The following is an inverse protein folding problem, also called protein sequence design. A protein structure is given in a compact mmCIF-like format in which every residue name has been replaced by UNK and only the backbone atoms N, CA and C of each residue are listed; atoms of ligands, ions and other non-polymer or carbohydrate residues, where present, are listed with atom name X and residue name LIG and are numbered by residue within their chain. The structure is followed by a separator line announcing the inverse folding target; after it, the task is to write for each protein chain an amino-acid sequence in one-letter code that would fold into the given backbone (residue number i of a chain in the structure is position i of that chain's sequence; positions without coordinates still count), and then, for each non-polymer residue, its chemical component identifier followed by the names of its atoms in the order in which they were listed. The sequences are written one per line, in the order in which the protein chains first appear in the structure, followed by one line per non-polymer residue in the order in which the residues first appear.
data_IF_527856533731
#
_entry.id   IF_527856533731
#
_cell.length_a   1.000
_cell.length_b   1.000
_cell.length_c   1.000
_cell.angle_alpha   90.00
_cell.angle_beta   90.00
_cell.angle_gamma   90.00
#
_symmetry.space_group_name_H-M   'P 1'
#
loop_
_entity.id
_entity.type
_entity.pdbx_description
1 polymer ?
#
# COMPACT_ATOMS: atom_id res chain seq x y z
N UNK A 1 -12.95 -10.19 10.80
CA UNK A 1 -12.26 -10.91 10.09
C UNK A 1 -12.13 -10.49 8.94
N UNK A 2 -11.92 -9.56 7.51
CA UNK A 2 -12.49 -9.53 6.57
C UNK A 2 -11.99 -10.83 5.83
N UNK A 3 -13.04 -11.27 4.79
CA UNK A 3 -12.72 -11.98 3.57
C UNK A 3 -12.70 -11.09 2.12
N UNK A 4 -11.87 -11.99 1.03
CA UNK A 4 -11.58 -11.27 0.18
C UNK A 4 -12.84 -10.94 -0.89
N UNK A 5 -14.21 -11.54 -0.76
CA UNK A 5 -15.64 -11.02 -0.69
C UNK A 5 -15.67 -9.61 -0.07
N UNK A 6 -15.56 -9.06 1.06
CA UNK A 6 -15.66 -8.09 2.00
C UNK A 6 -14.59 -6.71 1.50
N UNK A 7 -13.03 -7.45 1.02
CA UNK A 7 -12.79 -6.70 0.71
C UNK A 7 -12.78 -6.13 -0.83
N UNK A 8 -13.74 -7.08 -1.58
CA UNK A 8 -13.98 -6.48 -2.95
C UNK A 8 -15.23 -5.81 -2.84
N UNK A 9 -16.12 -5.76 -1.76
CA UNK A 9 -16.96 -4.67 -1.42
C UNK A 9 -16.88 -3.59 -0.87
N UNK A 10 -15.05 -3.45 -0.57
CA UNK A 10 -14.81 -2.34 0.30
C UNK A 10 -14.49 -1.47 -0.79
N UNK A 11 -13.96 -1.95 -2.11
CA UNK A 11 -13.29 -1.22 -3.03
C UNK A 11 -14.44 -1.07 -4.39
N UNK A 12 -16.00 -1.40 -4.13
CA UNK A 12 -16.81 -1.32 -4.23
C UNK A 12 -17.67 -0.30 -4.51
N UNK A 13 -17.95 -0.42 -2.79
CA UNK A 13 -18.21 0.99 -2.18
C UNK A 13 -17.89 2.30 -2.02
N UNK A 14 -16.71 2.01 -1.41
CA UNK A 14 -15.44 3.38 -1.64
C UNK A 14 -14.22 3.85 -2.75
N UNK A 15 -14.37 2.83 -3.34
CA UNK A 15 -13.17 2.53 -4.56
C UNK A 15 -13.56 3.59 -5.37
N UNK A 16 -14.41 4.40 -6.11
CA UNK A 16 -14.62 5.40 -6.35
C UNK A 16 -14.57 7.02 -6.11
N UNK A 17 -13.89 7.12 -5.22
CA UNK A 17 -13.54 8.50 -4.32
C UNK A 17 -12.10 8.94 -4.51
N UNK A 18 -12.31 10.14 -4.69
CA UNK A 18 -10.82 10.65 -5.24
C UNK A 18 -9.89 10.09 -4.72
N UNK A 19 -8.55 10.01 -5.13
CA UNK A 19 -7.30 9.50 -4.15
C UNK A 19 -6.72 11.09 -3.42
N UNK A 20 -6.56 11.48 -2.66
CA UNK A 20 -6.32 12.92 -1.97
C UNK A 20 -5.97 13.81 -3.00
N UNK A 21 -7.00 14.31 -3.72
CA UNK A 21 -6.72 15.20 -4.44
C UNK A 21 -5.54 14.95 -6.32
N UNK A 22 -5.44 13.80 -6.59
CA UNK A 22 -5.02 13.60 -7.37
C UNK A 22 -6.50 12.74 -9.09
N UNK A 23 -5.63 13.15 -9.68
CA UNK A 23 -6.53 12.81 -10.95
C UNK A 23 -6.97 11.01 -11.10
N UNK A 24 -6.72 10.56 -10.07
CA UNK A 24 -7.46 9.10 -10.10
C UNK A 24 -8.30 8.78 -8.93
N UNK A 25 -9.44 8.00 -8.88
CA UNK A 25 -9.84 6.68 -7.25
C UNK A 25 -8.93 6.21 -6.37
N UNK A 26 -9.30 6.03 -5.50
CA UNK A 26 -8.98 4.70 -4.71
C UNK A 26 -8.77 3.81 -5.32
N UNK A 27 -9.51 3.14 -5.91
CA UNK A 27 -9.61 1.94 -7.04
C UNK A 27 -8.68 1.95 -8.11
N UNK A 28 -8.32 3.13 -8.68
CA UNK A 28 -7.61 3.39 -10.26
C UNK A 28 -6.17 3.00 -9.47
N UNK A 29 -5.85 3.52 -8.23
CA UNK A 29 -4.90 3.86 -7.80
C UNK A 29 -4.55 2.24 -7.51
N UNK A 30 -4.85 2.01 -6.65
CA UNK A 30 -4.91 0.32 -6.16
C UNK A 30 -4.67 -0.28 -7.31
N UNK A 31 -5.16 -0.78 -8.34
CA UNK A 31 -5.13 -1.46 -9.51
C UNK A 31 -4.08 -1.14 -10.37
N UNK A 32 -3.65 -0.16 -10.39
CA UNK A 32 -2.33 0.64 -11.11
C UNK A 32 -1.27 0.29 -10.15
N UNK A 33 -0.93 0.52 -9.08
CA UNK A 33 -0.03 -0.17 -8.57
C UNK A 33 0.29 -1.54 -8.36
N UNK A 34 -1.21 -2.16 -8.32
CA UNK A 34 -0.84 -4.02 -8.19
C UNK A 34 0.07 -4.17 -10.25
N UNK A 35 -0.67 -3.57 -10.76
CA UNK A 35 -0.47 -3.11 -12.42
C UNK A 35 0.89 -3.19 -12.66
N UNK A 36 1.95 -2.14 -12.24
CA UNK A 36 3.11 -2.01 -12.52
C UNK A 36 4.03 -3.16 -11.37
N UNK A 37 3.67 -3.46 -10.53
CA UNK A 37 4.36 -4.26 -9.78
C UNK A 37 4.09 -5.73 -10.44
N UNK A 38 3.31 -6.12 -10.91
CA UNK A 38 2.76 -7.68 -12.09
C UNK A 38 3.96 -7.00 -12.95
N UNK A 39 4.00 -6.29 -14.00
CA UNK A 39 4.64 -5.76 -14.80
C UNK A 39 5.98 -5.80 -14.95
N UNK A 40 6.72 -5.31 -13.52
CA UNK A 40 8.28 -5.31 -12.89
C UNK A 40 8.23 -6.94 -11.97
N UNK A 41 7.66 -8.00 -12.79
CA UNK A 41 7.92 -9.36 -12.31
C UNK A 41 7.91 -9.52 -11.06
N UNK A 42 7.29 -8.58 -9.90
CA UNK A 42 6.93 -8.93 -9.00
C UNK A 42 6.70 -10.25 -8.17
N UNK A 43 6.73 -11.10 -7.30
CA UNK A 43 6.24 -12.17 -6.71
C UNK A 43 4.69 -11.52 -6.89
N UNK A 44 3.64 -13.00 -6.14
CA UNK A 44 2.38 -12.38 -6.41
C UNK A 44 1.81 -12.25 -5.04
N UNK A 45 2.91 -12.04 -3.66
CA UNK A 45 2.46 -11.31 -2.96
C UNK A 45 2.60 -9.99 -2.56
N UNK A 46 3.67 -9.94 -3.44
CA UNK A 46 3.79 -8.16 -3.37
C UNK A 46 3.04 -7.94 -4.38
N UNK A 47 2.82 -8.10 -5.85
CA UNK A 47 1.52 -7.66 -6.32
C UNK A 47 0.23 -7.85 -5.45
N UNK A 48 -0.17 -8.48 -4.50
CA UNK A 48 -1.14 -8.33 -3.69
C UNK A 48 -0.95 -7.26 -2.94
N UNK A 49 0.34 -6.86 -2.28
CA UNK A 49 0.84 -5.61 -1.08
C UNK A 49 0.21 -4.41 -1.75
N UNK A 50 0.63 -4.74 -3.12
CA UNK A 50 0.17 -3.47 -3.92
C UNK A 50 -0.56 -3.15 -4.36
N UNK A 51 -1.90 -4.21 -4.09
CA UNK A 51 -3.51 -3.63 -4.59
C UNK A 51 -4.05 -3.11 -3.37
N UNK A 52 -3.15 -3.76 -2.05
CA UNK A 52 -4.07 -3.40 -0.83
C UNK A 52 -3.35 -2.28 0.19
N UNK A 53 -2.12 -1.83 -0.17
CA UNK A 53 -1.76 -1.22 1.09
C UNK A 53 -2.26 0.30 1.53
N UNK A 54 -3.33 0.73 0.47
CA UNK A 54 -4.02 1.97 0.83
C UNK A 54 -5.16 1.59 1.19
N UNK A 55 -5.65 -0.10 1.04
CA UNK A 55 -7.28 -0.32 1.70
C UNK A 55 -7.68 0.19 2.76
N UNK A 56 -6.83 0.55 3.62
CA UNK A 56 -6.84 1.18 5.26
C UNK A 56 -7.33 3.08 4.73
N UNK A 57 -7.66 3.26 3.83
CA UNK A 57 -8.18 4.20 3.68
C UNK A 57 -9.71 4.47 3.60
N UNK A 58 -10.04 3.01 3.10
CA UNK A 58 -11.42 2.70 3.02
C UNK A 58 -11.92 2.68 4.15
N UNK A 59 -11.34 1.55 5.25
CA UNK A 59 -12.07 0.84 6.56
C UNK A 59 -11.64 2.52 7.08
N UNK A 60 -10.64 3.05 7.35
CA UNK A 60 -10.45 3.78 8.40
C UNK A 60 -10.87 5.27 7.58
N UNK A 61 -12.31 5.38 7.08
CA UNK A 61 -12.81 6.76 6.68
C UNK A 61 -12.69 7.72 7.45
N UNK A 62 -12.16 8.38 7.29
CA UNK A 62 -12.06 10.05 7.68
C UNK A 62 -12.51 10.99 6.94
N UNK A 63 -13.27 11.02 6.00
CA UNK A 63 -13.60 11.64 4.70
C UNK A 63 -12.65 12.20 4.05
N UNK A 64 -12.39 13.65 2.86
CA UNK A 64 -11.55 13.51 1.86
C UNK A 64 -10.31 13.77 2.77
N UNK A 65 -9.21 13.92 1.95
CA UNK A 65 -7.73 14.44 2.21
C UNK A 65 -7.64 14.95 3.91
N UNK A 66 -7.54 13.69 4.88
CA UNK A 66 -7.37 13.65 6.26
C UNK A 66 -6.58 14.75 6.87
N UNK A 67 -4.96 14.52 5.78
CA UNK A 67 -3.78 15.37 6.06
C UNK A 67 -3.80 17.03 5.97
N UNK A 68 -5.27 17.27 5.55
CA UNK A 68 -5.62 19.17 5.10
C UNK A 68 -6.22 19.64 6.18
N UNK A 69 -6.47 18.41 7.56
CA UNK A 69 -7.01 18.78 8.80
C UNK A 69 -5.94 18.33 9.82
N UNK A 70 -4.78 18.16 9.33
CA UNK A 70 -3.86 17.69 10.14
C UNK A 70 -3.88 16.29 10.70
N UNK A 71 -4.38 15.20 10.21
CA UNK A 71 -5.12 14.16 10.27
C UNK A 71 -4.23 13.08 10.00
N UNK A 72 -3.32 12.28 10.49
CA UNK A 72 -2.73 10.75 9.84
C UNK A 72 -3.66 9.42 10.57
N UNK A 73 -3.79 9.18 9.58
CA UNK A 73 -5.06 8.11 9.41
C UNK A 73 -4.49 6.43 9.68
N UNK A 74 -3.56 6.26 9.58
CA UNK A 74 -2.00 5.56 10.14
C UNK A 74 -2.97 4.20 9.25
N UNK A 75 -3.26 4.42 7.69
CA UNK A 75 -4.17 3.41 6.75
C UNK A 75 -3.09 2.94 6.83
N UNK A 76 -1.95 2.49 7.06
CA UNK A 76 -0.92 1.18 6.62
C UNK A 76 -0.98 0.47 8.12
N UNK A 77 -1.39 0.68 9.19
CA UNK A 77 -1.48 0.18 9.99
C UNK A 77 -3.10 -0.76 10.24
N UNK A 78 -4.38 0.20 10.17
CA UNK A 78 -5.52 -0.09 10.28
C UNK A 78 -5.67 -1.51 9.83
N UNK A 79 -5.57 -1.88 8.82
CA UNK A 79 -6.15 -3.03 8.16
C UNK A 79 -5.40 -4.58 8.68
N UNK A 80 -4.12 -4.23 9.07
CA UNK A 80 -3.11 -5.78 9.15
C UNK A 80 -3.56 -6.43 10.24
N UNK A 81 -4.56 -6.08 11.62
CA UNK A 81 -5.21 -7.26 12.54
C UNK A 81 -6.43 -7.45 11.49
N UNK A 82 -6.90 -7.24 10.40
CA UNK A 82 -7.89 -7.54 9.91
C UNK A 82 -8.06 -8.63 8.60
N UNK A 83 -6.36 -8.57 8.06
CA UNK A 83 -5.81 -9.24 7.52
C UNK A 83 -5.21 -10.40 7.41
N UNK A 84 -4.68 -10.49 8.74
CA UNK A 84 -3.58 -11.35 9.07
C UNK A 84 -3.96 -12.79 9.23
N UNK A 85 -5.59 -13.06 9.37
CA UNK A 85 -5.69 -14.51 8.55
C UNK A 85 -5.67 -14.65 7.25
N UNK A 86 -5.82 -13.66 6.67
CA UNK A 86 -5.60 -13.84 4.86
C UNK A 86 -4.47 -14.68 4.65
N UNK A 87 -3.50 -13.24 5.14
CA UNK A 87 -2.26 -13.21 4.29
C UNK A 87 -1.02 -13.17 4.75
N UNK A 88 -0.07 -13.51 4.64
CA UNK A 88 1.84 -13.47 5.04
C UNK A 88 2.22 -12.43 5.04
N UNK A 89 3.10 -12.45 6.07
CA UNK A 89 4.15 -11.21 6.15
C UNK A 89 4.31 -10.67 4.89
N UNK A 90 5.02 -11.74 3.99
CA UNK A 90 5.01 -11.03 2.33
C UNK A 90 4.13 -9.86 1.75
N UNK A 91 3.02 -9.99 1.89
CA UNK A 91 1.83 -8.94 1.62
C UNK A 91 1.70 -8.03 2.37
N UNK A 92 1.83 -8.40 3.81
CA UNK A 92 1.40 -7.56 5.31
C UNK A 92 2.64 -6.42 5.48
N UNK A 93 3.46 -6.91 5.74
CA UNK A 93 4.94 -6.45 5.69
C UNK A 93 5.46 -5.13 5.32
N UNK A 94 5.48 -5.51 3.58
CA UNK A 94 5.40 -3.90 2.92
C UNK A 94 4.27 -3.56 2.99
N UNK A 95 2.87 -3.78 3.02
CA UNK A 95 1.50 -2.95 3.24
C UNK A 95 2.23 -1.95 4.78
N UNK A 96 2.56 -2.73 5.84
CA UNK A 96 2.77 -2.25 6.68
C UNK A 96 3.92 -1.16 6.65
N UNK A 97 5.18 -1.21 5.97
CA UNK A 97 6.50 -0.40 5.79
C UNK A 97 6.04 1.14 4.76
N UNK A 98 5.41 1.00 3.57
CA UNK A 98 5.10 1.32 2.75
C UNK A 98 5.55 3.10 3.04
N UNK A 99 4.78 3.69 4.39
CA UNK A 99 4.97 4.73 5.19
C UNK A 99 6.30 5.22 5.11
N UNK A 100 6.96 4.15 5.80
CA UNK A 100 8.37 4.24 6.38
C UNK A 100 9.39 4.33 5.17
N UNK A 101 8.73 3.19 3.97
CA UNK A 101 9.31 3.64 2.66
C UNK A 101 9.82 5.27 2.24
N UNK A 102 8.78 5.40 1.99
CA UNK A 102 8.42 7.32 2.08
C UNK A 102 9.68 8.04 2.53
N UNK A 103 9.73 8.02 4.38
CA UNK A 103 10.11 8.77 4.73
C UNK A 103 11.82 8.46 5.08
N UNK A 104 12.16 7.24 4.39
CA UNK A 104 13.42 6.84 3.90
C UNK A 104 13.75 7.65 2.41
N UNK A 105 13.27 7.50 1.52
CA UNK A 105 13.85 7.78 0.08
C UNK A 105 13.07 9.03 0.33
N UNK A 106 12.78 10.05 1.21
CA UNK A 106 13.09 11.85 0.97
C UNK A 106 14.44 11.66 1.98
N UNK A 107 14.79 10.90 2.40
CA UNK A 107 16.55 10.98 3.32
C UNK A 107 17.23 10.40 2.99
N UNK A 108 17.00 9.73 1.41
CA UNK A 108 18.47 9.45 1.02
C UNK A 108 18.42 10.10 -0.56
N UNK A 109 17.07 10.52 -1.23
CA UNK A 109 16.88 11.29 -2.36
C UNK A 109 16.53 12.44 -2.24
N UNK A 110 17.23 13.84 -2.48
CA UNK A 110 16.29 15.16 -2.36
C UNK A 110 15.93 15.01 -3.09
N UNK A 111 16.02 14.70 -4.50
CA UNK A 111 15.15 14.86 -5.74
C UNK A 111 13.51 14.37 -5.28
N UNK A 112 13.36 12.94 -4.99
CA UNK A 112 12.19 12.31 -4.54
C UNK A 112 11.50 13.16 -3.62
N UNK A 113 12.52 13.89 -2.65
CA UNK A 113 11.79 15.00 -1.46
C UNK A 113 10.95 15.90 -2.52
N UNK A 114 10.96 16.44 -3.29
CA UNK A 114 10.60 17.59 -4.28
C UNK A 114 9.66 16.82 -5.65
N UNK A 115 9.42 15.70 -5.31
CA UNK A 115 8.71 15.31 -6.38
C UNK A 115 7.16 14.62 -5.68
N UNK A 116 7.50 14.49 -4.50
CA UNK A 116 6.16 13.73 -4.16
C UNK A 116 5.05 15.08 -3.94
N UNK A 117 3.76 14.33 -3.75
CA UNK A 117 2.45 15.08 -4.18
C UNK A 117 2.16 16.37 -3.05
N UNK A 118 1.36 16.71 -3.32
CA UNK A 118 1.12 18.03 -2.04
C UNK A 118 0.66 17.45 -0.87
N UNK A 119 -0.27 16.08 -1.41
CA UNK A 119 -1.06 15.18 -0.11
C UNK A 119 0.43 14.67 0.34
N UNK A 120 0.93 13.79 -0.32
CA UNK A 120 2.16 13.46 0.06
C UNK A 120 3.20 13.92 0.92
N UNK A 121 3.38 15.52 0.92
CA UNK A 121 4.52 16.55 1.31
C UNK A 121 3.64 16.66 3.01
N UNK A 122 2.36 16.76 2.78
CA UNK A 122 0.95 17.04 4.05
C UNK A 122 1.54 15.82 5.26
N UNK A 123 0.96 14.40 4.53
CA UNK A 123 0.98 13.50 5.34
C UNK A 123 2.64 13.18 5.90
N UNK A 124 3.79 13.09 4.81
CA UNK A 124 5.08 13.14 5.39
C UNK A 124 5.75 13.82 6.82
N UNK A 125 4.58 14.88 7.48
CA UNK A 125 4.92 15.85 7.95
C UNK A 125 4.14 15.13 9.33
N UNK A 126 3.18 14.48 8.78
CA UNK A 126 2.14 13.75 10.07
C UNK A 126 2.96 12.47 10.87
N UNK A 127 3.70 11.94 9.43
CA UNK A 127 4.13 10.81 9.87
C UNK A 127 5.76 10.71 10.53
N UNK A 128 5.72 11.64 11.06
CA UNK A 128 7.17 12.01 11.59
C UNK A 128 8.35 12.66 10.76
N UNK A 129 8.32 12.81 9.32
CA UNK A 129 9.02 13.65 8.73
C UNK A 129 10.23 12.53 8.11
N UNK A 130 11.11 13.15 7.48
CA UNK A 130 11.83 12.88 6.49
C UNK A 130 12.93 11.93 8.14
N UNK A 131 13.57 10.52 7.63
CA UNK A 131 14.76 9.57 8.69
C UNK A 131 15.38 10.73 8.54
N UNK A 132 16.29 10.34 9.95
CA UNK A 132 17.50 10.41 10.16
C UNK A 132 18.62 9.53 9.98
N UNK A 133 19.53 9.83 9.95
CA UNK A 133 20.83 8.46 9.67
C UNK A 133 20.89 7.25 10.17
N UNK A 134 20.19 7.33 11.50
CA UNK A 134 19.53 5.92 12.22
C UNK A 134 18.63 5.45 12.16
N UNK A 135 17.73 6.31 12.10
CA UNK A 135 16.22 5.68 11.00
C UNK A 135 16.77 5.25 10.00
N UNK A 136 17.75 5.62 9.28
CA UNK A 136 17.65 5.32 7.90
C UNK A 136 18.27 3.59 7.89
N UNK A 137 19.54 3.72 9.11
CA UNK A 137 20.42 2.18 9.20
C UNK A 137 19.03 1.16 9.70
N UNK A 138 18.31 1.91 10.19
CA UNK A 138 17.09 0.76 11.27
C UNK A 138 16.59 0.25 10.39
N UNK A 139 15.87 1.10 9.20
CA UNK A 139 14.89 0.72 8.20
C UNK A 139 15.17 -0.04 7.04
N UNK A 140 16.53 -0.19 6.90
CA UNK A 140 16.73 -1.60 5.50
C UNK A 140 17.56 -2.26 6.17
N UNK A 141 17.68 -2.60 7.57
CA UNK A 141 17.57 -3.92 8.32
C UNK A 141 16.06 -4.43 8.59
N UNK A 142 15.28 -4.21 8.24
CA UNK A 142 13.59 -4.81 8.36
C UNK A 142 13.49 -5.83 7.57
N UNK A 143 13.07 -6.74 7.57
CA UNK A 143 12.58 -7.60 6.87
C UNK A 143 11.36 -7.14 5.94
N UNK A 144 11.56 -7.89 4.07
CA UNK A 144 10.96 -6.55 3.71
C UNK A 144 10.97 -5.15 3.35
N UNK A 145 11.94 -4.68 3.86
CA UNK A 145 12.24 -3.10 3.55
C UNK A 145 12.66 -3.15 1.82
N UNK A 146 13.24 -3.95 1.47
CA UNK A 146 13.40 -3.62 0.05
C UNK A 146 11.72 -4.06 -0.63
N UNK A 147 11.04 -4.49 -0.39
CA UNK A 147 10.06 -4.65 -1.34
C UNK A 147 8.75 -4.05 -0.77
N UNK A 148 9.16 -3.26 0.61
CA UNK A 148 8.42 -2.19 1.02
C UNK A 148 8.95 -0.76 -0.24
N UNK A 149 9.55 -0.55 -0.64
CA UNK A 149 10.49 0.09 -1.49
C UNK A 149 9.89 0.35 -2.99
N UNK A 150 10.25 -1.06 -3.51
CA UNK A 150 9.30 -1.53 -4.88
C UNK A 150 7.84 -1.01 -4.75
N UNK A 151 7.58 -1.30 -3.79
CA UNK A 151 6.21 -0.76 -3.53
C UNK A 151 5.80 0.78 -3.61
N UNK A 152 6.23 1.13 -2.63
CA UNK A 152 6.54 2.66 -2.98
C UNK A 152 6.97 3.39 -3.85
N UNK A 153 7.68 3.18 -4.32
CA UNK A 153 8.02 3.20 -6.27
C UNK A 153 6.84 3.18 -7.24
N UNK A 154 5.81 2.08 -6.89
CA UNK A 154 4.71 1.95 -7.89
C UNK A 154 3.37 2.85 -7.63
N UNK A 155 3.38 2.97 -5.66
CA UNK A 155 2.31 3.97 -5.17
C UNK A 155 2.89 5.58 -5.60
N UNK A 156 4.20 5.84 -5.71
CA UNK A 156 3.76 7.09 -6.22
C UNK A 156 3.97 7.80 -7.81
N UNK A 157 3.66 6.10 -9.14
CA UNK A 157 3.64 6.24 -9.83
C UNK A 157 2.46 6.16 -10.65
N UNK A 158 1.62 5.73 -9.78
CA UNK A 158 0.25 5.05 -9.61
C UNK A 158 -0.67 5.93 -9.42
N UNK A 159 -0.55 6.74 -10.86
CA UNK A 159 -1.56 8.78 -10.70
C UNK A 159 -1.72 8.72 -11.81
N UNK A 160 -2.06 7.79 -12.80
CA UNK A 160 -2.09 7.84 -14.58
C UNK A 160 -3.41 8.06 -14.72
N UNK A 161 -3.87 9.12 -15.15
CA UNK A 161 -5.94 8.90 -15.68
C UNK A 161 -5.43 7.87 -16.94
N UNK A 162 -6.26 7.39 -16.99
CA UNK A 162 -6.77 6.68 -17.89
C UNK A 162 -5.97 5.48 -18.16
N UNK A 163 -4.95 5.27 -17.18
CA UNK A 163 -4.37 4.03 -17.65
C UNK A 163 -4.77 2.59 -17.74
N UNK A 164 -5.08 2.03 -18.62
CA UNK A 164 -5.18 0.25 -18.89
C UNK A 164 -4.66 -0.27 -17.68
N UNK A 165 -5.49 -0.69 -16.60
CA UNK A 165 -5.28 -2.39 -15.52
C UNK A 165 -6.12 -3.21 -15.94
N UNK A 166 -6.05 -4.11 -15.59
CA UNK A 166 -6.59 -5.67 -15.23
C UNK A 166 -7.89 -5.18 -14.21
N UNK A 167 -8.91 -5.56 -13.95
CA UNK A 167 -10.01 -5.32 -13.38
C UNK A 167 -10.02 -5.84 -11.60
N UNK A 168 -10.35 -5.32 -10.89
CA UNK A 168 -10.48 -6.15 -9.46
C UNK A 168 -10.71 -7.25 -9.83
N UNK A 169 -11.91 -7.81 -10.12
CA UNK A 169 -12.30 -9.28 -10.38
C UNK A 169 -10.93 -10.36 -11.31
N UNK A 170 -10.52 -9.57 -12.18
CA UNK A 170 -8.97 -10.28 -12.63
C UNK A 170 -7.47 -10.42 -11.38
N UNK A 171 -8.08 -9.75 -10.38
CA UNK A 171 -6.91 -9.88 -9.28
C UNK A 171 -7.29 -10.47 -8.14
N UNK A 172 -8.90 -11.16 -8.20
CA UNK A 172 -9.54 -11.63 -6.83
C UNK A 172 -8.84 -13.15 -7.04
N UNK A 173 -8.34 -13.94 -8.05
CA UNK A 173 -7.97 -15.26 -7.99
C UNK A 173 -6.17 -15.02 -7.55
N UNK A 174 -5.91 -13.75 -7.91
CA UNK A 174 -3.95 -13.65 -6.99
C UNK A 174 -4.32 -13.64 -5.39
N UNK A 175 -5.58 -12.62 -5.12
CA UNK A 175 -5.66 -12.58 -3.78
C UNK A 175 -5.74 -14.22 -2.82
N UNK A 176 -6.36 -15.08 -3.70
CA UNK A 176 -7.00 -16.25 -3.18
C UNK A 176 -5.66 -17.04 -3.13
N UNK A 177 -4.98 -17.48 -3.97
CA UNK A 177 -3.60 -17.80 -3.94
C UNK A 177 -2.59 -17.90 -3.04
N UNK A 178 -2.41 -16.34 -2.59
CA UNK A 178 -1.56 -15.67 -1.35
C UNK A 178 -2.37 -16.07 -0.28
N UNK A 179 -3.54 -16.40 0.17
CA UNK A 179 -4.74 -16.35 0.96
C UNK A 179 -3.83 -18.44 1.59
N UNK A 180 -4.45 -19.22 0.29
CA UNK A 180 -3.63 -20.62 0.08
C UNK A 180 -2.35 -20.91 0.52
N UNK A 181 -1.64 -19.90 -0.37
CA UNK A 181 -0.15 -20.09 0.12
C UNK A 181 0.04 -19.53 2.11
N UNK A 182 -0.29 -18.82 2.45
CA UNK A 182 -0.52 -18.60 3.65
C UNK A 182 -0.78 -19.91 4.36
N UNK A 183 -1.80 -20.52 4.64
CA UNK A 183 -2.66 -21.53 5.35
C UNK A 183 -1.87 -23.05 4.61
N UNK A 184 -1.07 -23.21 3.95
CA UNK A 184 0.26 -23.93 3.50
C UNK A 184 0.97 -23.82 4.34
N UNK A 185 1.92 -23.10 4.49
CA UNK A 185 2.69 -22.42 5.20
C UNK A 185 2.59 -22.86 6.86
N UNK A 186 1.81 -22.41 7.29
CA UNK A 186 1.16 -22.89 8.48
C UNK A 186 0.89 -24.13 9.11
N UNK A 187 0.26 -24.68 8.06
CA UNK A 187 -0.09 -26.26 8.39
C UNK A 187 1.63 -26.92 7.96
N UNK A 188 2.89 -26.56 7.31
CA UNK A 188 3.96 -27.07 7.37
C UNK A 188 4.81 -26.70 8.87
N UNK A 189 4.35 -25.57 9.66
CA UNK A 189 4.77 -25.62 10.80
C UNK A 189 4.21 -25.79 12.06
N UNK A 190 3.21 -26.31 12.14
CA UNK A 190 2.35 -27.40 13.11
C UNK A 190 2.75 -28.94 13.20
#
# INVERSE_FOLDING_TARGET
MLTIEMICRLFEQGGGRIYAGEQVTQLEHALQTATLAQKAGADIELVCAALLHDLGHLVNDKGDTPTARGIDDLHQYCMLPLMRHLFGPAVLEPIKLHVEAKRYLCAVDFEYLLHLSPDSRRSLHLQGGVFNPTEVSEFLRKPYAQDALKLRAWDDRAKVPGMKTPTLAEFVPLMGACAARKQSSELAHS
#
